data_IF_887169293312
#
_entry.id   IF_887169293312
#
_cell.length_a   1.000
_cell.length_b   1.000
_cell.length_c   1.000
_cell.angle_alpha   90.00
_cell.angle_beta   90.00
_cell.angle_gamma   90.00
#
_symmetry.space_group_name_H-M   'P 1'
#
loop_
_entity.id
_entity.type
_entity.pdbx_description
1 polymer ?
#
# COMPACT_ATOMS: atom_id res chain seq x y z
N UNK A 1 0.95 -15.76 20.16
CA UNK A 1 1.29 -13.70 19.36
C UNK A 1 2.92 -14.12 20.08
N UNK A 2 3.76 -13.40 19.10
CA UNK A 2 5.08 -13.34 19.44
C UNK A 2 5.10 -11.77 20.22
N UNK A 3 5.63 -12.66 21.77
CA UNK A 3 6.18 -11.64 22.58
C UNK A 3 7.19 -10.45 21.94
N UNK A 4 8.03 -10.50 21.02
CA UNK A 4 8.60 -9.70 20.38
C UNK A 4 7.97 -8.39 19.95
N UNK A 5 7.03 -8.97 19.54
CA UNK A 5 5.99 -7.64 18.62
C UNK A 5 5.30 -7.19 19.77
N UNK A 6 4.72 -7.80 20.85
CA UNK A 6 3.99 -6.68 21.82
C UNK A 6 5.03 -6.14 22.72
N UNK A 7 6.22 -6.22 22.90
CA UNK A 7 7.56 -5.63 23.72
C UNK A 7 7.52 -4.21 22.51
N UNK A 8 7.88 -4.64 20.98
CA UNK A 8 8.03 -3.33 20.18
C UNK A 8 6.87 -2.22 20.40
N UNK A 9 5.26 -3.18 20.03
CA UNK A 9 4.53 -2.33 20.24
C UNK A 9 4.22 -1.82 21.81
N UNK A 10 4.61 -1.85 22.40
CA UNK A 10 4.38 -1.24 24.43
C UNK A 10 5.67 0.03 24.09
N UNK A 11 6.94 -0.25 23.51
CA UNK A 11 7.92 0.96 23.48
C UNK A 11 7.23 1.75 22.33
N UNK A 12 6.56 1.13 21.40
CA UNK A 12 6.17 2.38 20.52
C UNK A 12 5.19 3.03 21.31
N UNK A 13 4.26 2.75 22.12
CA UNK A 13 2.80 3.21 22.83
C UNK A 13 3.54 3.93 23.34
N UNK A 14 4.81 4.08 24.69
CA UNK A 14 5.19 4.42 25.50
C UNK A 14 6.09 5.84 24.98
N UNK A 15 6.48 5.48 24.79
CA UNK A 15 7.59 6.94 23.23
C UNK A 15 6.23 8.35 22.97
N UNK A 16 4.94 7.82 22.64
CA UNK A 16 3.99 8.57 22.25
C UNK A 16 3.47 9.10 23.62
N UNK A 17 3.15 8.38 24.55
CA UNK A 17 2.71 9.10 26.14
C UNK A 17 3.85 9.81 26.10
N UNK A 18 4.91 9.04 26.49
CA UNK A 18 5.24 9.68 27.98
C UNK A 18 6.82 10.58 27.06
N UNK A 19 6.90 11.20 25.95
CA UNK A 19 7.48 11.78 24.89
C UNK A 19 7.25 12.70 24.34
N UNK A 20 5.90 12.50 23.67
CA UNK A 20 5.02 13.04 22.71
C UNK A 20 3.65 14.18 24.18
N UNK A 21 2.89 13.35 24.28
CA UNK A 21 1.31 13.45 25.47
C UNK A 21 2.07 14.29 26.22
N UNK A 22 3.28 14.02 27.24
CA UNK A 22 3.68 14.66 28.12
C UNK A 22 4.01 15.92 28.11
N UNK A 23 4.48 16.40 27.43
CA UNK A 23 5.07 17.78 27.13
C UNK A 23 3.63 18.53 26.71
N UNK A 24 2.57 18.09 26.34
CA UNK A 24 1.49 18.38 26.10
C UNK A 24 0.24 18.73 27.40
N UNK A 25 0.66 19.84 27.29
CA UNK A 25 -0.33 20.38 28.71
C UNK A 25 -1.82 20.85 27.84
N UNK A 26 -2.68 19.55 27.79
CA UNK A 26 -4.20 19.54 27.74
C UNK A 26 -5.17 20.82 28.52
N UNK A 27 -4.13 20.85 30.03
CA UNK A 27 -5.40 21.94 30.74
C UNK A 27 -5.12 23.33 29.67
N UNK A 28 -4.39 23.62 29.23
CA UNK A 28 -4.35 25.38 28.75
C UNK A 28 -5.08 24.96 27.56
N UNK A 29 -6.03 23.69 27.00
CA UNK A 29 -6.85 23.58 25.75
C UNK A 29 -8.19 23.44 26.29
N UNK A 30 -8.01 23.00 27.43
CA UNK A 30 -9.31 22.47 28.18
C UNK A 30 -10.52 23.62 28.69
N UNK A 31 -11.52 23.76 27.41
CA UNK A 31 -12.76 24.53 27.56
C UNK A 31 -12.18 25.63 26.52
N UNK A 32 -11.41 25.89 26.31
CA UNK A 32 -11.25 26.91 25.10
C UNK A 32 -11.79 26.85 23.80
N UNK A 33 -12.52 27.49 23.03
CA UNK A 33 -12.91 27.14 21.86
C UNK A 33 -12.42 27.76 20.87
N UNK A 34 -12.36 27.21 19.66
CA UNK A 34 -11.22 27.51 18.22
C UNK A 34 -10.75 28.81 18.19
N UNK A 35 -11.87 29.80 18.42
CA UNK A 35 -12.11 31.26 18.25
C UNK A 35 -11.30 31.92 19.49
N UNK A 36 -11.59 31.80 20.70
CA UNK A 36 -10.80 31.82 21.90
C UNK A 36 -9.78 31.40 21.73
N UNK A 37 -9.02 30.53 21.51
CA UNK A 37 -7.96 30.53 21.38
C UNK A 37 -6.81 31.16 19.86
N UNK A 38 -7.83 31.38 18.77
CA UNK A 38 -7.50 32.24 17.94
C UNK A 38 -7.33 33.53 18.03
N UNK A 39 -7.95 34.42 19.17
CA UNK A 39 -8.19 35.80 19.68
C UNK A 39 -6.98 35.82 20.54
N UNK A 40 -6.89 34.86 21.52
CA UNK A 40 -5.53 34.79 22.36
C UNK A 40 -4.32 35.13 21.63
N UNK A 41 -4.05 34.52 20.47
CA UNK A 41 -2.77 34.52 19.79
C UNK A 41 -2.69 35.55 18.78
N UNK A 42 -3.72 36.07 18.51
CA UNK A 42 -3.66 38.03 17.80
C UNK A 42 -3.83 38.69 18.88
N UNK A 43 -4.24 38.96 20.44
CA UNK A 43 -3.84 39.44 21.29
C UNK A 43 -2.74 39.97 21.98
N UNK A 44 -1.86 38.56 21.52
CA UNK A 44 -0.39 38.42 22.02
C UNK A 44 0.18 38.82 20.68
N UNK A 45 0.22 38.37 19.79
CA UNK A 45 0.61 39.12 18.47
C UNK A 45 -0.37 39.73 17.56
N UNK A 46 -0.19 41.16 17.66
CA UNK A 46 -0.63 41.89 17.08
C UNK A 46 -0.47 42.03 15.75
N UNK A 47 -1.33 41.84 15.01
CA UNK A 47 -1.23 41.90 13.15
C UNK A 47 -0.65 43.51 12.89
N UNK A 48 0.12 43.82 12.23
CA UNK A 48 0.94 44.91 11.97
C UNK A 48 -0.58 45.47 11.23
N UNK A 49 -0.79 47.03 11.69
CA UNK A 49 -1.82 47.28 10.58
C UNK A 49 -0.45 48.04 9.40
N UNK A 50 -2.24 47.84 8.66
CA UNK A 50 -1.96 47.90 6.96
C UNK A 50 -1.57 49.39 6.42
N UNK A 51 0.35 49.69 6.18
CA UNK A 51 -0.11 51.31 5.51
C UNK A 51 -0.79 51.39 4.37
N UNK A 52 -1.45 52.42 4.77
CA UNK A 52 -2.38 52.87 3.29
C UNK A 52 -1.70 53.31 2.43
N UNK A 53 -0.31 53.23 1.82
CA UNK A 53 0.70 53.45 1.29
C UNK A 53 1.38 52.44 0.43
N UNK A 54 0.97 51.31 1.11
CA UNK A 54 1.82 50.12 0.68
C UNK A 54 1.01 48.95 -0.46
N UNK A 55 1.36 48.44 -1.41
CA UNK A 55 1.03 47.60 -2.37
C UNK A 55 0.30 46.26 -0.59
N UNK A 56 -0.70 46.38 -1.23
CA UNK A 56 -1.23 45.37 0.50
C UNK A 56 -0.73 43.82 0.11
N UNK A 57 -0.98 43.47 1.51
CA UNK A 57 -0.34 42.05 1.27
C UNK A 57 -1.45 40.86 0.78
N UNK A 58 -0.78 40.54 0.05
CA UNK A 58 -1.46 39.59 -1.17
C UNK A 58 -2.21 38.21 -0.80
N UNK A 59 -2.68 38.39 0.59
CA UNK A 59 -2.31 36.68 1.45
C UNK A 59 -3.20 35.92 0.53
N UNK A 60 -4.10 36.34 0.13
CA UNK A 60 -4.94 35.04 -0.59
C UNK A 60 -4.08 34.28 -1.92
N UNK A 61 -3.78 35.27 -2.84
CA UNK A 61 -2.71 35.36 -3.93
C UNK A 61 -1.42 34.17 -3.31
N UNK A 62 -0.66 35.29 -2.79
CA UNK A 62 0.61 34.47 -2.23
C UNK A 62 0.63 33.20 -1.43
N UNK A 63 -0.26 33.18 -0.38
CA UNK A 63 -0.62 32.42 0.73
C UNK A 63 -1.25 30.85 -0.18
N UNK A 64 -2.05 31.14 -1.30
CA UNK A 64 -2.65 29.68 -2.08
C UNK A 64 -1.28 29.65 -2.89
N UNK A 65 -0.37 30.49 -3.49
CA UNK A 65 1.03 30.07 -4.52
C UNK A 65 1.65 29.79 -3.83
N UNK A 66 2.41 29.71 -1.99
CA UNK A 66 2.87 29.05 -1.26
C UNK A 66 2.13 27.65 -0.71
N UNK A 67 1.11 27.63 -0.59
CA UNK A 67 0.09 26.05 -0.49
C UNK A 67 0.90 25.90 -1.95
N UNK A 68 0.55 26.11 -2.96
CA UNK A 68 0.81 25.29 -4.21
C UNK A 68 1.97 24.87 -4.39
N UNK A 69 3.15 25.66 -4.01
CA UNK A 69 4.93 25.41 -3.72
C UNK A 69 5.18 24.41 -2.54
N UNK A 70 4.12 24.27 -1.47
CA UNK A 70 4.48 23.36 -0.79
C UNK A 70 4.10 22.17 -0.99
N UNK A 71 2.83 22.00 -1.40
CA UNK A 71 2.42 21.16 -2.02
C UNK A 71 3.02 20.25 -3.17
N UNK A 72 3.30 20.70 -3.73
CA UNK A 72 4.13 20.64 -5.28
C UNK A 72 5.35 19.91 -4.30
N UNK A 73 6.32 20.87 -3.58
CA UNK A 73 7.85 20.20 -2.77
C UNK A 73 7.34 18.79 -2.13
N UNK A 74 6.15 19.42 -1.32
CA UNK A 74 6.11 17.36 -1.09
C UNK A 74 5.75 16.15 -1.89
N UNK A 75 5.14 16.73 -3.24
CA UNK A 75 4.45 15.72 -3.78
C UNK A 75 5.52 15.51 -5.17
N UNK A 76 7.04 16.17 -5.27
CA UNK A 76 7.28 15.85 -6.24
C UNK A 76 9.16 16.43 -5.65
N UNK A 77 9.66 16.73 -4.81
CA UNK A 77 10.51 16.73 -4.10
C UNK A 77 11.52 15.78 -4.30
N UNK A 78 12.57 16.08 -5.03
CA UNK A 78 13.84 15.00 -5.16
C UNK A 78 14.99 15.22 -4.14
N UNK A 79 14.69 13.73 -3.78
CA UNK A 79 15.35 13.13 -2.74
C UNK A 79 14.80 11.73 -2.79
N UNK A 80 15.57 10.85 -2.98
CA UNK A 80 16.15 9.20 -2.90
C UNK A 80 15.53 8.44 -2.00
N UNK A 81 14.65 9.36 -0.92
CA UNK A 81 13.43 8.81 -0.14
C UNK A 81 12.34 9.54 -0.16
N UNK A 82 11.97 8.85 -0.72
CA UNK A 82 9.57 9.50 -0.42
C UNK A 82 10.10 9.36 0.89
N UNK A 83 9.07 10.63 1.25
CA UNK A 83 9.21 10.82 2.80
C UNK A 83 8.06 9.73 3.20
N UNK A 84 9.04 9.58 4.33
CA UNK A 84 7.79 8.12 5.02
C UNK A 84 6.52 8.00 5.07
N UNK A 85 5.84 9.41 4.73
CA UNK A 85 4.59 9.67 4.62
C UNK A 85 4.01 9.27 3.55
N UNK A 86 4.19 9.41 2.65
CA UNK A 86 4.21 9.03 1.06
C UNK A 86 4.11 7.12 0.67
N UNK A 87 4.96 6.74 1.26
CA UNK A 87 5.00 5.05 1.02
C UNK A 87 4.05 4.36 2.14
N UNK A 88 3.84 5.21 3.26
CA UNK A 88 2.64 4.67 4.48
C UNK A 88 1.86 5.19 3.52
N UNK A 89 0.80 6.45 2.93
CA UNK A 89 0.30 6.25 2.49
C UNK A 89 0.12 5.35 1.31
N UNK A 90 0.55 5.31 0.30
CA UNK A 90 0.52 4.65 -0.98
C UNK A 90 0.18 2.74 -0.05
N UNK A 91 0.73 2.11 1.03
CA UNK A 91 0.68 0.84 1.31
C UNK A 91 -0.09 0.68 1.96
N UNK A 92 -0.82 2.07 2.86
CA UNK A 92 -2.33 2.03 3.22
C UNK A 92 -3.22 1.47 2.40
N UNK A 93 -3.14 2.55 1.15
CA UNK A 93 -4.04 2.34 -0.51
C UNK A 93 -4.33 0.96 -0.34
N UNK A 94 -3.09 0.06 -1.07
CA UNK A 94 -3.22 -0.91 -1.11
C UNK A 94 -3.57 -1.88 -0.28
N UNK A 95 -2.95 -1.92 1.34
CA UNK A 95 -4.15 -2.65 2.12
C UNK A 95 -5.26 -2.28 1.91
N UNK A 96 -6.14 -0.98 2.01
CA UNK A 96 -7.66 -0.79 2.01
C UNK A 96 -7.97 -1.64 0.67
N UNK A 97 -7.54 -1.58 -0.76
CA UNK A 97 -7.58 -1.96 -1.51
C UNK A 97 -7.42 -3.96 -1.64
N UNK A 98 -6.60 -4.26 -0.68
CA UNK A 98 -6.95 -5.68 -0.51
C UNK A 98 -8.02 -5.66 -0.18
N UNK A 99 -8.17 -5.36 1.62
CA UNK A 99 -9.26 -5.86 2.47
C UNK A 99 -10.83 -5.50 1.48
N UNK A 100 -10.77 -4.41 0.25
CA UNK A 100 -11.98 -4.34 -0.05
C UNK A 100 -12.30 -5.38 -1.02
N UNK A 101 -11.22 -5.69 -1.96
CA UNK A 101 -11.33 -6.99 -2.38
C UNK A 101 -12.31 -8.28 -1.58
N UNK A 102 -11.41 -8.41 -0.85
CA UNK A 102 -11.62 -9.76 0.39
C UNK A 102 -13.06 -9.59 0.49
N UNK A 103 -13.70 -8.24 0.90
CA UNK A 103 -14.90 -7.89 1.25
C UNK A 103 -16.06 -8.00 0.15
N UNK A 104 -15.72 -7.90 -1.27
CA UNK A 104 -16.31 -7.71 -2.28
C UNK A 104 -16.45 -9.42 -2.66
N UNK A 105 -15.26 -9.98 -2.33
CA UNK A 105 -15.48 -11.95 -2.69
C UNK A 105 -16.76 -12.21 -1.39
N UNK A 106 -16.83 -11.94 -0.28
CA UNK A 106 -17.77 -11.92 0.61
C UNK A 106 -18.71 -11.78 0.56
N UNK A 107 -19.38 -10.83 -0.59
CA UNK A 107 -20.18 -10.07 -0.38
C UNK A 107 -20.87 -10.89 -1.86
N UNK A 108 -20.19 -10.97 -2.90
CA UNK A 108 -20.85 -11.48 -4.55
C UNK A 108 -20.25 -12.69 -4.65
N UNK A 109 -19.43 -13.16 -3.67
CA UNK A 109 -19.01 -14.94 -3.99
C UNK A 109 -17.78 -14.68 -5.30
N UNK A 110 -17.26 -13.54 -6.04
CA UNK A 110 -16.48 -13.43 -6.80
C UNK A 110 -15.10 -13.15 -6.62
N UNK A 111 -14.07 -14.17 -7.15
CA UNK A 111 -12.50 -14.25 -6.44
C UNK A 111 -12.43 -12.92 -6.45
N UNK A 112 -11.48 -12.33 -5.43
CA UNK A 112 -10.96 -11.40 -4.83
C UNK A 112 -9.89 -11.30 -6.06
N UNK A 113 -9.42 -11.59 -6.40
CA UNK A 113 -7.98 -11.71 -7.82
C UNK A 113 -8.94 -11.32 -8.78
N UNK A 114 -9.62 -11.70 -9.01
CA UNK A 114 -10.39 -11.16 -10.59
C UNK A 114 -10.76 -9.50 -10.21
N UNK A 115 -11.61 -9.32 -9.39
CA UNK A 115 -11.97 -7.66 -8.54
C UNK A 115 -10.62 -7.25 -8.40
N UNK A 116 -9.42 -7.62 -8.30
CA UNK A 116 -8.08 -6.77 -8.30
C UNK A 116 -7.09 -6.55 -9.42
N UNK A 117 -7.44 -7.69 -10.52
CA UNK A 117 -6.70 -7.51 -11.91
C UNK A 117 -7.83 -6.54 -12.42
N UNK A 118 -9.46 -6.33 -12.86
CA UNK A 118 -9.70 -5.51 -13.10
C UNK A 118 -9.88 -4.27 -12.35
N UNK A 119 -9.13 -4.17 -11.06
CA UNK A 119 -9.32 -2.87 -10.64
C UNK A 119 -7.49 -2.21 -10.68
N UNK A 120 -6.59 -3.00 -11.60
CA UNK A 120 -5.26 -3.17 -11.87
C UNK A 120 -5.63 -2.57 -13.62
N UNK A 121 -6.47 -3.03 -13.98
CA UNK A 121 -6.26 -2.32 -15.84
C UNK A 121 -7.12 -1.28 -15.85
N UNK A 122 -8.24 -1.04 -14.79
CA UNK A 122 -8.73 0.64 -14.59
C UNK A 122 -7.46 1.46 -14.25
N UNK A 123 -6.93 1.09 -13.09
CA UNK A 123 -5.89 2.09 -13.07
C UNK A 123 -4.55 2.58 -13.88
N UNK A 124 -3.92 1.53 -14.35
CA UNK A 124 -3.11 1.28 -15.29
C UNK A 124 -3.48 1.71 -16.61
N UNK A 125 -3.59 0.87 -17.28
CA UNK A 125 -3.80 1.64 -18.57
C UNK A 125 -4.78 2.46 -19.12
N UNK A 126 -5.98 2.03 -18.14
CA UNK A 126 -7.05 2.90 -19.08
C UNK A 126 -7.41 4.64 -18.20
N UNK A 127 -6.91 4.39 -17.04
CA UNK A 127 -6.61 6.13 -16.41
C UNK A 127 -5.36 6.53 -16.60
N UNK A 128 -4.03 5.65 -17.06
CA UNK A 128 -2.90 6.46 -16.94
C UNK A 128 -2.23 6.76 -16.13
N UNK A 129 -2.58 6.62 -14.64
CA UNK A 129 -1.79 7.12 -13.85
C UNK A 129 -0.52 6.10 -13.40
N UNK A 130 -0.37 4.89 -13.76
CA UNK A 130 0.69 3.99 -13.60
C UNK A 130 1.26 4.02 -15.37
N UNK A 131 2.52 4.23 -15.09
CA UNK A 131 3.10 3.55 -16.74
C UNK A 131 4.12 2.51 -16.18
N UNK A 132 3.27 1.42 -17.68
CA UNK A 132 3.36 0.24 -17.24
C UNK A 132 5.37 0.08 -17.34
N UNK A 133 6.08 0.63 -17.96
CA UNK A 133 7.42 0.68 -17.73
C UNK A 133 8.04 0.31 -16.58
N UNK A 134 7.49 1.54 -15.70
CA UNK A 134 7.90 1.47 -13.95
C UNK A 134 7.33 -0.23 -13.52
N UNK A 135 6.71 -0.13 -13.79
CA UNK A 135 5.73 -1.42 -13.02
C UNK A 135 6.34 -2.83 -13.76
N UNK A 136 6.80 -2.75 -15.30
CA UNK A 136 7.52 -4.28 -15.19
C UNK A 136 8.98 -3.95 -14.66
N UNK A 137 10.01 -3.12 -13.90
CA UNK A 137 10.87 -2.98 -13.61
C UNK A 137 10.78 -3.55 -11.86
N UNK A 138 9.47 -3.25 -11.23
CA UNK A 138 9.19 -3.17 -9.75
C UNK A 138 8.65 -4.51 -9.47
N UNK A 139 7.79 -4.86 -10.21
CA UNK A 139 6.84 -6.31 -10.41
C UNK A 139 7.87 -7.33 -9.75
N UNK A 140 8.63 -7.83 -10.47
CA UNK A 140 9.92 -9.12 -10.09
C UNK A 140 10.04 -8.99 -9.02
N UNK A 141 10.57 -7.85 -8.17
CA UNK A 141 10.75 -8.22 -6.94
C UNK A 141 9.55 -8.07 -5.48
N UNK A 142 8.38 -7.16 -6.20
CA UNK A 142 7.57 -7.59 -5.47
C UNK A 142 6.66 -8.68 -5.74
N UNK A 143 6.66 -9.62 -6.36
CA UNK A 143 6.30 -10.52 -6.75
C UNK A 143 6.98 -11.40 -5.97
N UNK A 144 8.65 -11.89 -5.95
CA UNK A 144 9.26 -12.48 -5.00
C UNK A 144 8.91 -12.37 -4.17
N UNK A 145 9.00 -11.25 -3.48
CA UNK A 145 8.71 -11.07 -2.27
C UNK A 145 7.15 -11.49 -1.86
N UNK A 146 6.58 -11.36 -2.12
CA UNK A 146 5.06 -11.57 -2.17
C UNK A 146 5.01 -13.17 -2.15
N UNK A 147 5.67 -14.05 -3.36
CA UNK A 147 5.27 -15.33 -3.40
C UNK A 147 6.12 -15.83 -2.12
N UNK A 148 7.06 -15.58 -1.67
CA UNK A 148 8.51 -15.69 -0.56
C UNK A 148 6.98 -15.59 0.83
N UNK A 149 6.42 -14.65 1.41
CA UNK A 149 5.42 -14.60 1.82
C UNK A 149 4.21 -15.86 1.82
N UNK A 150 3.66 -15.55 0.30
CA UNK A 150 2.70 -16.56 0.36
C UNK A 150 3.02 -17.95 0.80
N UNK A 151 4.18 -18.49 -0.16
CA UNK A 151 4.74 -20.08 0.42
C UNK A 151 5.34 -20.30 1.63
N UNK A 152 4.95 -19.34 2.25
CA UNK A 152 6.36 -19.26 3.73
C UNK A 152 4.54 -19.59 4.48
N UNK A 153 3.81 -19.18 4.60
CA UNK A 153 2.45 -18.90 5.19
C UNK A 153 2.20 -20.53 5.07
N UNK A 154 1.91 -20.27 4.01
CA UNK A 154 1.52 -22.13 2.93
C UNK A 154 2.32 -22.81 3.30
N UNK A 155 3.69 -22.75 3.80
CA UNK A 155 4.39 -23.57 4.36
C UNK A 155 4.55 -23.92 6.02
N UNK A 156 4.10 -23.01 6.75
CA UNK A 156 4.20 -22.81 8.44
C UNK A 156 3.17 -23.66 8.44
N UNK A 157 1.59 -23.44 8.32
CA UNK A 157 0.75 -24.15 8.09
C UNK A 157 0.46 -25.71 8.00
N UNK A 158 1.86 -25.88 7.07
CA UNK A 158 1.76 -27.41 6.89
C UNK A 158 1.87 -28.42 7.92
N UNK A 159 0.93 -29.26 8.06
CA UNK A 159 1.50 -30.56 9.48
C UNK A 159 2.04 -31.20 8.58
N UNK A 160 3.68 -31.32 9.24
CA UNK A 160 4.58 -32.22 8.18
C UNK A 160 4.27 -33.50 8.35
N UNK A 161 3.86 -34.50 9.84
CA UNK A 161 3.67 -35.25 9.82
C UNK A 161 2.66 -36.15 9.50
N UNK A 162 1.44 -35.07 9.11
CA UNK A 162 0.60 -35.94 8.10
C UNK A 162 0.84 -35.90 6.84
N UNK A 163 1.50 -34.82 6.00
CA UNK A 163 1.85 -34.39 4.83
C UNK A 163 2.86 -36.01 4.26
N UNK A 164 3.89 -36.13 5.31
CA UNK A 164 5.08 -37.34 5.46
C UNK A 164 4.11 -38.50 5.21
N UNK A 165 3.48 -38.95 5.67
CA UNK A 165 2.23 -40.26 5.40
C UNK A 165 1.63 -40.21 4.68
N UNK A 166 1.09 -39.13 3.69
CA UNK A 166 0.54 -39.26 2.66
C UNK A 166 1.05 -38.75 1.40
N UNK A 167 2.53 -38.48 1.08
CA UNK A 167 3.63 -38.30 0.80
C UNK A 167 3.63 -39.10 -0.85
N UNK A 168 3.48 -40.39 -0.44
CA UNK A 168 3.52 -40.99 -1.58
C UNK A 168 2.86 -40.91 -3.03
N UNK A 169 1.38 -40.79 -2.30
CA UNK A 169 0.37 -40.51 -3.11
C UNK A 169 0.38 -39.42 -4.11
N UNK A 170 0.53 -38.01 -2.71
CA UNK A 170 0.60 -37.01 -3.58
C UNK A 170 1.51 -36.55 -4.26
N UNK A 171 2.72 -37.22 -4.03
CA UNK A 171 3.63 -36.93 -5.50
C UNK A 171 3.58 -37.91 -6.60
N UNK A 172 2.77 -38.60 -6.77
CA UNK A 172 2.75 -39.66 -7.67
C UNK A 172 1.21 -38.57 -8.44
N UNK A 173 0.25 -38.46 -7.40
CA UNK A 173 -0.89 -37.39 -7.96
C UNK A 173 -0.57 -36.37 -8.47
N UNK A 174 1.04 -35.18 -8.48
CA UNK A 174 0.98 -34.13 -8.75
C UNK A 174 1.72 -34.48 -10.05
N UNK A 175 2.98 -35.59 -10.20
CA UNK A 175 4.06 -35.50 -11.15
C UNK A 175 2.46 -36.01 -12.55
N UNK A 176 1.84 -36.75 -12.21
CA UNK A 176 1.04 -37.68 -13.31
C UNK A 176 -0.07 -36.27 -13.51
N UNK A 177 -0.35 -35.55 -12.81
CA UNK A 177 -1.38 -34.77 -12.85
C UNK A 177 -0.68 -33.46 -13.70
N UNK A 178 0.73 -32.94 -12.89
CA UNK A 178 1.31 -32.06 -14.32
C UNK A 178 1.65 -32.54 -15.07
N UNK A 179 2.07 -33.70 -15.38
CA UNK A 179 2.23 -33.69 -16.74
C UNK A 179 1.65 -34.46 -17.73
N UNK A 180 -0.27 -34.61 -17.57
CA UNK A 180 -0.97 -34.46 -18.14
C UNK A 180 -1.24 -33.14 -18.51
N UNK A 181 -1.32 -32.10 -17.23
CA UNK A 181 -2.02 -30.89 -17.31
C UNK A 181 -0.83 -29.98 -18.67
N UNK A 182 0.53 -30.43 -18.59
CA UNK A 182 1.45 -29.47 -19.49
C UNK A 182 0.64 -29.83 -20.89
N UNK A 183 1.13 -31.47 -21.13
CA UNK A 183 0.60 -32.69 -21.94
C UNK A 183 -0.34 -31.89 -22.48
N UNK A 184 -1.78 -31.70 -22.13
CA UNK A 184 -3.23 -31.07 -22.58
C UNK A 184 -2.92 -29.59 -23.25
N UNK A 185 -2.55 -28.70 -22.41
CA UNK A 185 -2.28 -27.48 -22.73
C UNK A 185 -0.99 -26.70 -23.67
N UNK A 186 -0.22 -27.87 -23.53
CA UNK A 186 1.15 -27.11 -24.76
C UNK A 186 0.18 -28.56 -25.78
N UNK A 187 -0.22 -29.11 -26.15
CA UNK A 187 -0.84 -30.32 -27.37
C UNK A 187 -1.71 -28.66 -28.28
N UNK A 188 -2.46 -28.42 -27.37
CA UNK A 188 -4.01 -27.13 -27.39
C UNK A 188 -2.76 -25.72 -28.36
N UNK A 189 -2.22 -25.73 -27.60
CA UNK A 189 -1.25 -24.86 -27.76
C UNK A 189 -0.88 -24.93 -29.01
N UNK A 190 0.15 -25.61 -29.42
CA UNK A 190 0.35 -25.93 -30.27
C UNK A 190 -0.24 -26.38 -31.93
N UNK A 191 -1.44 -27.18 -31.74
CA UNK A 191 -2.37 -27.58 -32.40
C UNK A 191 -2.83 -27.10 -32.86
N UNK A 192 -3.43 -26.00 -32.13
CA UNK A 192 -4.74 -25.07 -31.83
C UNK A 192 -4.13 -23.30 -32.13
N UNK A 193 -3.20 -23.39 -31.75
CA UNK A 193 -2.42 -21.61 -31.54
C UNK A 193 -1.70 -21.81 -32.65
N UNK A 194 -1.08 -22.94 -33.37
CA UNK A 194 0.01 -22.89 -34.71
C UNK A 194 1.39 -22.76 -33.48
N UNK A 195 1.53 -22.50 -32.26
CA UNK A 195 2.50 -22.22 -31.59
C UNK A 195 4.15 -23.20 -31.30
N UNK A 196 5.25 -22.76 -31.20
CA UNK A 196 6.37 -23.68 -31.63
C UNK A 196 6.26 -24.47 -30.11
N UNK A 197 6.73 -25.87 -30.11
CA UNK A 197 7.15 -26.48 -29.03
C UNK A 197 7.87 -26.20 -28.10
N UNK A 198 8.19 -25.18 -28.37
CA UNK A 198 9.00 -24.43 -26.75
C UNK A 198 8.01 -23.53 -26.23
N UNK A 199 7.85 -22.77 -26.60
CA UNK A 199 6.54 -21.57 -26.29
C UNK A 199 5.04 -22.42 -25.79
N UNK A 200 4.77 -23.49 -26.02
CA UNK A 200 3.51 -24.16 -25.99
C UNK A 200 3.69 -25.02 -24.90
N UNK A 201 4.78 -25.46 -24.50
CA UNK A 201 5.41 -25.98 -23.29
C UNK A 201 5.89 -24.86 -21.80
N UNK A 202 5.98 -24.23 -22.24
CA UNK A 202 6.16 -22.59 -21.31
C UNK A 202 5.06 -21.91 -21.20
N UNK A 203 3.51 -22.15 -22.04
CA UNK A 203 2.37 -21.58 -21.15
C UNK A 203 1.84 -22.80 -20.30
#
# INVERSE_FOLDING_TARGET
>A
VNLTFLALFDNFVSFFRDEVFSNINTADFAGKNVRDLLKSYFEENPIVEPDPGGTGYNFMPEGIANLQNVLANVSFGDSLVASAPILLLAASVVIIMGVLGEAFFKKTGIPDILFLMVLGIIIGPVLGIIQPEAVLQIVPYFAAVALIIIMFDGGLNLHIGKVLKTAHFAIVLVIVGFAISVGIVAGLAHYGLGWEWLDSILL
#
